data_IF_242303904080
#
_entry.id   IF_242303904080
#
_cell.length_a   1.000
_cell.length_b   1.000
_cell.length_c   1.000
_cell.angle_alpha   90.00
_cell.angle_beta   90.00
_cell.angle_gamma   90.00
#
_symmetry.space_group_name_H-M   'P 1'
#
loop_
_entity.id
_entity.type
_entity.pdbx_description
1 polymer ?
#
# COMPACT_ATOMS: atom_id res chain seq x y z
N UNK A 1 -28.64 -36.89 14.59
CA UNK A 1 -27.40 -36.88 13.70
C UNK A 1 -27.13 -36.78 12.97
N UNK A 2 -28.38 -36.05 11.91
CA UNK A 2 -28.52 -35.11 10.44
C UNK A 2 -28.03 -33.28 10.73
N UNK A 3 -28.19 -33.15 12.18
CA UNK A 3 -28.04 -31.57 12.41
C UNK A 3 -26.32 -31.78 12.30
N UNK A 4 -25.43 -32.03 13.00
CA UNK A 4 -23.95 -31.69 12.94
C UNK A 4 -23.40 -31.73 11.64
N UNK A 5 -24.28 -32.80 10.75
CA UNK A 5 -23.62 -32.54 9.04
C UNK A 5 -24.11 -31.49 8.46
N UNK A 6 -24.95 -30.96 8.83
CA UNK A 6 -25.53 -29.33 8.52
C UNK A 6 -24.84 -28.27 8.77
N UNK A 7 -24.01 -28.58 10.08
CA UNK A 7 -23.45 -27.77 10.44
C UNK A 7 -21.67 -27.37 9.53
N UNK A 8 -21.35 -28.82 9.96
CA UNK A 8 -20.12 -29.09 9.31
C UNK A 8 -20.06 -28.81 7.52
N UNK A 9 -20.96 -28.80 7.08
CA UNK A 9 -21.44 -28.39 5.49
C UNK A 9 -21.08 -26.72 5.91
N UNK A 10 -22.04 -26.50 6.48
CA UNK A 10 -21.92 -25.07 6.57
C UNK A 10 -20.51 -23.68 6.72
N UNK A 11 -20.01 -25.13 7.71
CA UNK A 11 -18.53 -24.40 8.03
C UNK A 11 -17.91 -24.66 7.33
N UNK A 12 -17.85 -25.14 6.28
CA UNK A 12 -16.69 -25.53 5.07
C UNK A 12 -16.58 -24.54 3.90
N UNK A 13 -18.10 -24.22 3.99
CA UNK A 13 -18.61 -23.21 2.86
C UNK A 13 -18.36 -21.67 3.45
N UNK A 14 -18.33 -21.21 4.37
CA UNK A 14 -17.98 -19.95 4.76
C UNK A 14 -16.77 -19.68 4.91
N UNK A 15 -15.96 -21.12 4.93
CA UNK A 15 -14.44 -20.68 5.20
C UNK A 15 -13.76 -20.96 3.31
N UNK A 16 -14.71 -21.55 2.11
CA UNK A 16 -14.07 -21.34 0.93
C UNK A 16 -14.41 -19.48 0.59
N UNK A 17 -15.14 -19.00 0.96
CA UNK A 17 -16.21 -17.35 0.56
C UNK A 17 -15.31 -16.88 0.55
N UNK A 18 -14.46 -16.44 2.04
CA UNK A 18 -13.37 -15.53 1.97
C UNK A 18 -12.02 -16.01 1.79
N UNK A 19 -11.67 -16.43 0.88
CA UNK A 19 -10.36 -17.39 0.98
C UNK A 19 -9.66 -16.63 -0.52
N UNK A 20 -10.60 -15.32 -1.10
CA UNK A 20 -9.84 -15.06 -2.44
C UNK A 20 -9.79 -13.12 -2.44
N UNK A 21 -9.11 -13.11 -1.54
CA UNK A 21 -7.90 -11.45 -1.32
C UNK A 21 -6.91 -11.68 -1.84
N UNK A 22 -7.78 -11.40 -3.73
CA UNK A 22 -6.28 -11.66 -4.82
C UNK A 22 -5.38 -10.36 -4.31
N UNK A 23 -4.36 -10.97 -3.98
CA UNK A 23 -3.21 -9.67 -4.72
C UNK A 23 -2.92 -9.30 -5.46
N UNK A 24 -3.30 -8.23 -6.15
CA UNK A 24 -3.51 -7.47 -7.62
C UNK A 24 -1.85 -7.12 -7.27
N UNK A 25 -1.27 -8.01 -7.71
CA UNK A 25 0.74 -7.73 -7.55
C UNK A 25 0.75 -6.95 -8.88
N UNK A 26 0.95 -6.32 -9.38
CA UNK A 26 1.20 -5.96 -10.71
C UNK A 26 1.79 -6.83 -11.50
N UNK A 27 0.98 -7.23 -12.82
CA UNK A 27 1.87 -8.28 -13.61
C UNK A 27 2.36 -7.77 -14.90
N UNK A 28 2.45 -6.76 -15.14
CA UNK A 28 3.34 -6.16 -16.16
C UNK A 28 4.21 -5.23 -15.68
N UNK A 29 5.32 -4.61 -16.60
CA UNK A 29 6.10 -3.73 -16.16
C UNK A 29 5.55 -2.24 -15.74
N UNK A 30 4.94 -1.71 -16.99
CA UNK A 30 3.97 -0.50 -16.46
C UNK A 30 3.46 -0.54 -15.52
N UNK A 31 2.79 -1.37 -15.24
CA UNK A 31 1.84 -1.73 -13.43
C UNK A 31 3.09 -1.25 -12.80
N UNK A 32 4.51 -2.39 -12.85
CA UNK A 32 5.33 -2.08 -11.82
C UNK A 32 5.79 -1.00 -11.70
N UNK A 33 6.06 -0.11 -12.75
CA UNK A 33 6.43 1.15 -12.14
C UNK A 33 5.23 2.31 -11.67
N UNK A 34 4.37 1.79 -12.36
CA UNK A 34 2.72 2.61 -11.95
C UNK A 34 2.90 2.47 -10.23
N UNK A 35 2.61 1.54 -9.68
CA UNK A 35 2.81 0.45 -8.92
C UNK A 35 4.05 1.39 -7.36
N UNK A 36 5.49 1.27 -7.77
CA UNK A 36 6.47 1.85 -7.52
C UNK A 36 5.88 3.28 -7.02
N UNK A 37 5.62 4.15 -8.35
CA UNK A 37 5.69 5.29 -8.11
C UNK A 37 4.51 5.79 -7.19
N UNK A 38 3.58 4.86 -7.02
CA UNK A 38 2.30 4.95 -6.76
C UNK A 38 2.44 5.16 -4.70
N UNK A 39 3.64 4.01 -4.52
CA UNK A 39 3.71 3.62 -3.23
C UNK A 39 5.10 4.61 -2.69
N UNK A 40 5.89 5.55 -3.96
CA UNK A 40 6.78 6.23 -3.02
C UNK A 40 6.25 8.03 -2.77
N UNK A 41 4.50 8.12 -3.97
CA UNK A 41 3.82 9.21 -3.55
C UNK A 41 3.45 9.28 -2.32
N UNK A 42 2.97 7.74 -1.74
CA UNK A 42 2.15 7.64 -0.86
C UNK A 42 2.82 7.89 0.80
N UNK A 43 4.24 7.22 0.90
CA UNK A 43 5.31 7.47 1.68
C UNK A 43 5.82 8.75 1.81
N UNK A 44 5.84 9.81 0.46
CA UNK A 44 5.81 10.99 1.15
C UNK A 44 4.62 11.49 1.63
N UNK A 45 3.77 11.28 1.42
CA UNK A 45 2.22 12.14 1.90
C UNK A 45 2.38 11.95 3.58
N UNK A 46 3.07 10.64 3.57
CA UNK A 46 2.90 9.92 5.03
C UNK A 46 3.90 10.92 5.88
N UNK A 47 4.87 11.00 5.15
CA UNK A 47 6.49 11.96 5.44
C UNK A 47 5.56 12.84 6.03
N UNK A 48 5.37 13.96 4.75
CA UNK A 48 4.48 15.13 5.01
C UNK A 48 3.50 14.92 6.41
N UNK A 49 3.01 14.23 6.52
CA UNK A 49 1.79 13.98 7.56
C UNK A 49 2.69 13.97 8.76
N UNK A 50 3.90 13.95 9.34
CA UNK A 50 4.99 13.42 10.05
C UNK A 50 5.60 15.07 10.45
N UNK A 51 5.38 16.02 9.63
CA UNK A 51 5.75 17.37 9.91
C UNK A 51 4.64 18.07 10.69
N UNK A 52 5.73 18.48 12.08
CA UNK A 52 5.22 19.02 12.84
C UNK A 52 5.00 20.67 12.32
N UNK A 53 3.45 20.75 11.79
CA UNK A 53 3.03 21.83 11.08
C UNK A 53 4.08 22.68 9.88
N UNK A 54 3.51 23.09 9.15
CA UNK A 54 3.71 24.55 7.80
C UNK A 54 2.10 24.83 8.49
N UNK A 55 1.88 26.34 8.39
CA UNK A 55 0.63 27.26 8.63
C UNK A 55 -0.77 26.42 7.80
N UNK A 56 -0.16 25.62 6.80
CA UNK A 56 -1.02 25.76 6.12
C UNK A 56 -0.68 22.99 5.80
N UNK A 57 -1.94 23.06 6.79
CA UNK A 57 -1.74 21.40 6.76
C UNK A 57 -2.28 21.13 4.83
N UNK A 58 -1.71 20.63 4.03
CA UNK A 58 -2.07 20.17 3.07
C UNK A 58 -3.03 19.59 2.75
N UNK A 59 -4.27 20.25 1.79
CA UNK A 59 -5.60 19.76 2.03
C UNK A 59 -5.88 18.84 2.11
N UNK A 60 -4.85 17.44 1.30
CA UNK A 60 -4.88 16.40 1.13
C UNK A 60 -4.32 15.80 1.99
N UNK A 61 -3.89 16.47 3.32
CA UNK A 61 -3.87 15.56 4.51
C UNK A 61 -4.61 16.17 5.52
N UNK A 62 -5.14 16.61 5.82
CA UNK A 62 -6.56 17.00 6.30
C UNK A 62 -7.21 16.04 7.41
N UNK A 63 -7.35 15.09 6.65
CA UNK A 63 -8.06 13.71 7.05
C UNK A 63 -7.15 12.64 7.86
N UNK A 64 -5.89 13.22 8.04
CA UNK A 64 -5.02 11.98 9.20
C UNK A 64 -4.46 12.36 10.15
N UNK A 65 -5.35 13.72 10.46
CA UNK A 65 -5.42 13.78 11.85
C UNK A 65 -5.61 12.62 13.16
N UNK A 66 -4.30 12.24 13.91
CA UNK A 66 -4.04 11.44 14.74
C UNK A 66 -2.85 10.23 14.40
N UNK A 67 -1.72 9.89 13.27
CA UNK A 67 -1.09 9.29 13.11
C UNK A 67 0.27 10.19 12.97
N UNK A 68 0.54 11.24 13.97
CA UNK A 68 1.45 11.80 14.33
C UNK A 68 2.76 11.04 15.47
N UNK A 69 3.79 10.93 14.40
CA UNK A 69 5.05 10.27 15.04
C UNK A 69 5.69 10.44 14.41
N UNK A 70 6.76 11.81 15.22
CA UNK A 70 8.57 12.33 14.12
C UNK A 70 9.20 11.25 14.19
N UNK A 71 8.90 10.14 15.01
CA UNK A 71 10.24 8.98 14.49
C UNK A 71 9.84 8.58 13.15
N UNK A 72 8.86 8.51 12.87
CA UNK A 72 7.93 7.66 11.34
C UNK A 72 8.82 8.29 10.07
N UNK A 73 9.09 9.94 10.45
CA UNK A 73 8.79 10.62 9.50
C UNK A 73 10.24 10.02 8.27
N UNK A 74 11.57 9.80 8.87
CA UNK A 74 12.76 9.58 8.51
C UNK A 74 12.36 7.66 7.76
N UNK A 75 11.95 7.53 8.42
CA UNK A 75 11.11 5.74 7.75
C UNK A 75 10.59 5.89 6.52
N UNK A 76 9.31 6.95 6.65
CA UNK A 76 8.75 7.13 5.37
C UNK A 76 9.36 7.72 4.09
N UNK A 77 10.30 8.85 4.83
CA UNK A 77 11.22 9.13 3.68
C UNK A 77 12.33 7.87 2.85
N UNK A 78 12.71 6.64 3.90
CA UNK A 78 13.67 6.46 3.19
C UNK A 78 13.06 4.88 2.08
N UNK A 79 12.31 5.01 2.32
CA UNK A 79 10.84 3.71 1.66
C UNK A 79 10.63 4.82 0.44
N UNK A 80 9.91 6.33 0.38
CA UNK A 80 9.68 7.08 -0.56
C UNK A 80 11.01 6.64 -1.66
N UNK A 81 12.33 6.96 -0.84
CA UNK A 81 13.49 7.03 -1.58
C UNK A 81 13.59 4.97 -2.70
N UNK A 82 13.64 4.46 -2.12
CA UNK A 82 13.78 3.42 -1.91
C UNK A 82 12.49 2.84 -3.17
N UNK A 83 11.52 2.84 -3.22
CA UNK A 83 10.45 3.10 -4.02
C UNK A 83 10.32 3.83 -5.71
N UNK A 84 11.13 5.48 -5.62
CA UNK A 84 11.72 6.00 -6.54
C UNK A 84 12.70 5.47 -7.44
N UNK A 85 13.59 5.09 -6.72
CA UNK A 85 14.62 4.02 -7.07
C UNK A 85 14.23 3.01 -8.06
N UNK A 86 13.27 1.81 -7.28
CA UNK A 86 12.94 0.84 -8.21
C UNK A 86 12.06 0.92 -9.22
N UNK A 87 11.33 2.76 -9.15
CA UNK A 87 10.52 2.72 -10.51
C UNK A 87 11.09 2.98 -11.56
N UNK A 88 12.63 4.38 -11.05
CA UNK A 88 13.74 4.21 -11.92
C UNK A 88 14.25 3.08 -12.89
N UNK A 89 14.77 1.64 -12.08
CA UNK A 89 15.41 0.83 -12.46
C UNK A 89 13.96 -0.23 -13.23
N UNK A 90 13.14 -0.21 -12.93
CA UNK A 90 11.65 -0.49 -13.58
C UNK A 90 11.72 0.53 -15.34
N UNK A 91 11.94 1.45 -14.94
CA UNK A 91 11.39 2.63 -16.06
C UNK A 91 13.12 1.93 -17.47
N UNK A 92 14.37 1.92 -16.40
CA UNK A 92 15.46 1.68 -17.36
C UNK A 92 15.59 0.39 -17.68
N UNK A 93 14.46 -0.59 -17.28
CA UNK A 93 14.46 -2.17 -17.95
C UNK A 93 13.67 -2.04 -19.37
N UNK A 94 12.33 -1.35 -18.91
CA UNK A 94 11.25 -1.02 -20.10
C UNK A 94 12.03 -0.38 -21.33
N UNK A 95 12.87 0.68 -21.18
CA UNK A 95 13.57 1.63 -22.08
C UNK A 95 14.17 0.62 -23.01
N UNK A 96 15.28 -0.66 -22.16
CA UNK A 96 15.86 -1.14 -23.17
C UNK A 96 14.96 -2.91 -23.81
N UNK A 97 14.20 -2.60 -23.35
CA UNK A 97 13.50 -3.70 -24.42
C UNK A 97 12.52 -3.13 -25.57
#
# INVERSE_FOLDING_TARGET
MEIKEIIIKSLFFTCFAYGSCSSNFPQTTEQKISYYESRARTYQALADAQRLSPPYNSPTLRNRGGLYDPSMRMVYLSEAKKYKRLAEQAKEQFDTN
#
